data_IF_966098716538
#
_entry.id   IF_966098716538
#
_cell.length_a   1.000
_cell.length_b   1.000
_cell.length_c   1.000
_cell.angle_alpha   90.00
_cell.angle_beta   90.00
_cell.angle_gamma   90.00
#
_symmetry.space_group_name_H-M   'P 1'
#
loop_
_entity.id
_entity.type
_entity.pdbx_description
1 polymer ?
#
# COMPACT_ATOMS: atom_id res chain seq x y z
N UNK A 1 11.27 28.96 -5.11
CA UNK A 1 11.15 27.24 -4.68
C UNK A 1 9.34 26.83 -4.39
N UNK A 2 9.49 25.71 -4.83
CA UNK A 2 10.12 24.48 -4.96
C UNK A 2 8.84 24.13 -6.13
N UNK A 3 9.27 23.74 -7.47
CA UNK A 3 8.69 22.48 -8.57
C UNK A 3 8.95 21.54 -8.86
N UNK A 4 9.25 20.75 -7.48
CA UNK A 4 9.44 19.27 -7.28
C UNK A 4 8.66 18.10 -6.92
N UNK A 5 7.90 18.53 -5.86
CA UNK A 5 6.84 18.17 -5.34
C UNK A 5 5.35 18.17 -6.07
N UNK A 6 5.21 16.70 -6.31
CA UNK A 6 4.08 16.22 -7.29
C UNK A 6 4.01 15.60 -8.47
N UNK A 7 5.68 15.65 -9.38
CA UNK A 7 5.86 15.53 -10.65
C UNK A 7 5.64 13.77 -10.58
N UNK A 8 5.62 13.38 -9.60
CA UNK A 8 5.37 11.80 -9.12
C UNK A 8 3.91 11.54 -8.33
N UNK A 9 3.70 10.50 -8.74
CA UNK A 9 2.33 9.68 -7.69
C UNK A 9 3.07 9.28 -6.47
N UNK A 10 3.64 10.40 -5.21
CA UNK A 10 4.00 10.11 -3.72
C UNK A 10 3.09 9.64 -3.18
N UNK A 11 3.04 8.02 -2.84
CA UNK A 11 2.27 7.70 -1.56
C UNK A 11 3.18 7.83 -0.54
N UNK A 12 2.82 8.44 0.87
CA UNK A 12 3.17 8.36 1.84
C UNK A 12 2.34 7.97 2.98
N UNK A 13 3.91 7.24 3.25
CA UNK A 13 3.08 5.92 4.02
C UNK A 13 3.87 6.44 6.13
N UNK A 14 3.12 6.49 7.23
CA UNK A 14 3.32 7.13 8.17
C UNK A 14 3.17 5.48 9.10
N UNK A 15 3.64 5.12 9.87
CA UNK A 15 3.30 3.93 11.09
C UNK A 15 3.62 4.93 12.17
N UNK A 16 3.42 5.48 12.12
CA UNK A 16 3.31 6.84 13.62
C UNK A 16 1.67 6.21 14.53
N UNK A 17 1.01 6.19 13.75
CA UNK A 17 -0.45 5.27 14.27
C UNK A 17 -0.40 4.06 14.30
N UNK A 18 0.32 3.13 13.93
CA UNK A 18 0.61 1.68 14.30
C UNK A 18 0.81 1.51 15.62
N UNK A 19 0.29 0.97 16.44
CA UNK A 19 0.47 0.99 18.13
C UNK A 19 0.33 -0.54 18.50
N UNK A 20 1.37 -0.93 18.90
CA UNK A 20 1.25 -2.82 18.94
C UNK A 20 2.08 -2.78 19.94
N UNK A 21 1.58 -3.57 20.95
CA UNK A 21 2.26 -4.07 22.39
C UNK A 21 3.57 -4.94 21.55
N UNK A 22 2.63 -6.41 20.79
CA UNK A 22 3.87 -7.69 20.09
C UNK A 22 3.45 -7.43 18.90
N UNK A 23 4.23 -8.58 18.29
CA UNK A 23 4.45 -8.68 17.08
C UNK A 23 3.37 -8.37 15.98
N UNK A 24 2.33 -9.26 16.81
CA UNK A 24 1.70 -9.99 15.93
C UNK A 24 0.41 -8.13 15.68
N UNK A 25 0.03 -8.00 16.59
CA UNK A 25 -0.56 -5.98 16.36
C UNK A 25 0.35 -5.45 15.65
N UNK A 26 1.38 -5.79 15.21
CA UNK A 26 2.40 -4.25 14.53
C UNK A 26 2.28 -5.08 13.35
N UNK A 27 2.48 -6.45 12.96
CA UNK A 27 2.15 -7.10 11.48
C UNK A 27 0.89 -6.91 11.15
N UNK A 28 -0.32 -7.18 12.01
CA UNK A 28 -1.95 -7.01 11.86
C UNK A 28 -1.71 -4.86 11.44
N UNK A 29 -1.32 -4.03 11.96
CA UNK A 29 -1.37 -2.78 11.92
C UNK A 29 -0.70 -2.41 10.45
N UNK A 30 0.60 -2.83 10.27
CA UNK A 30 1.08 -2.32 8.66
C UNK A 30 0.09 -3.50 7.88
N UNK A 31 -0.20 -4.57 7.76
CA UNK A 31 -1.18 -5.33 6.82
C UNK A 31 -2.29 -4.34 6.66
N UNK A 32 -3.17 -3.82 7.56
CA UNK A 32 -3.68 -2.74 7.53
C UNK A 32 -3.35 -1.19 7.15
N UNK A 33 -2.41 -0.98 6.88
CA UNK A 33 -2.26 0.21 6.15
C UNK A 33 -1.99 -0.19 4.92
N UNK A 34 -1.28 -1.05 4.74
CA UNK A 34 -0.91 -1.41 3.19
C UNK A 34 -2.24 -1.62 2.71
N UNK A 35 -2.96 -2.54 3.00
CA UNK A 35 -4.44 -2.32 2.54
C UNK A 35 -5.32 -0.70 1.69
N UNK A 36 -5.04 -0.37 3.18
CA UNK A 36 -6.15 1.32 2.71
C UNK A 36 -5.47 1.67 2.01
N UNK A 37 -4.10 2.10 1.60
CA UNK A 37 -2.87 2.37 0.58
C UNK A 37 -3.70 2.16 -0.44
N UNK A 38 -3.66 0.75 -1.05
CA UNK A 38 -3.65 0.23 -2.10
C UNK A 38 -5.33 0.26 -2.36
N UNK A 39 -6.35 0.16 -1.25
CA UNK A 39 -7.59 0.38 -1.47
C UNK A 39 -8.08 2.08 -2.09
N UNK A 40 -7.41 2.69 -1.55
CA UNK A 40 -7.30 4.44 -1.79
C UNK A 40 -6.99 4.25 -2.93
N UNK A 41 -6.02 3.84 -3.85
CA UNK A 41 -5.32 3.69 -5.44
C UNK A 41 -6.07 2.69 -6.15
N UNK A 42 -7.05 2.33 -5.86
CA UNK A 42 -7.71 1.35 -7.12
C UNK A 42 -7.86 1.47 -8.18
N UNK A 43 -7.93 3.03 -8.31
CA UNK A 43 -8.28 3.41 -9.94
C UNK A 43 -7.36 2.92 -10.98
N UNK A 44 -5.81 2.88 -10.42
CA UNK A 44 -5.01 1.81 -10.65
C UNK A 44 -5.14 0.78 -11.41
N UNK A 45 -5.96 0.28 -11.29
CA UNK A 45 -6.13 -1.24 -11.48
C UNK A 45 -6.98 -1.39 -13.18
N UNK A 46 -7.58 -0.18 -13.38
CA UNK A 46 -8.50 0.47 -14.37
C UNK A 46 -7.59 1.13 -15.29
N UNK A 47 -6.23 1.52 -14.68
CA UNK A 47 -5.13 2.41 -15.51
C UNK A 47 -4.70 1.71 -16.64
N UNK A 48 -4.03 2.42 -17.44
CA UNK A 48 -2.98 1.60 -18.70
C UNK A 48 -1.53 1.81 -17.39
N UNK A 49 -1.35 2.78 -16.94
CA UNK A 49 -0.30 2.64 -15.73
C UNK A 49 0.49 1.54 -15.19
N UNK A 50 -0.17 0.52 -14.92
CA UNK A 50 0.24 -0.80 -14.65
C UNK A 50 0.03 -1.81 -15.58
N UNK A 51 1.34 -3.23 -15.69
CA UNK A 51 1.20 -4.26 -16.31
C UNK A 51 -0.13 -4.72 -15.59
N UNK A 52 0.08 -6.60 -16.43
CA UNK A 52 -0.67 -7.15 -16.15
C UNK A 52 -0.19 -7.94 -14.59
N UNK A 53 0.68 -8.04 -14.50
CA UNK A 53 1.65 -8.92 -13.43
C UNK A 53 1.74 -7.67 -12.65
N UNK A 54 2.10 -6.48 -12.53
CA UNK A 54 1.42 -5.45 -11.38
C UNK A 54 0.26 -5.10 -10.85
N UNK A 55 -1.18 -5.46 -11.91
CA UNK A 55 -2.22 -5.59 -11.75
C UNK A 55 -2.47 -6.96 -10.06
N UNK A 56 -2.15 -7.95 -11.00
CA UNK A 56 -2.03 -8.86 -10.37
C UNK A 56 -1.57 -9.15 -8.63
N UNK A 57 -0.35 -8.28 -8.48
CA UNK A 57 0.65 -7.78 -7.25
C UNK A 57 -0.42 -7.10 -6.85
N UNK A 58 -1.42 -6.07 -7.18
CA UNK A 58 -1.84 -5.02 -6.50
C UNK A 58 -3.12 -5.92 -6.27
N UNK A 59 -3.99 -6.34 -6.83
CA UNK A 59 -5.29 -7.23 -6.54
C UNK A 59 -4.87 -8.26 -5.02
N UNK A 60 -3.23 -8.80 -4.84
CA UNK A 60 -2.77 -9.39 -3.34
C UNK A 60 -2.99 -8.33 -2.52
N UNK A 61 -2.85 -7.22 -2.53
CA UNK A 61 -2.95 -6.22 -1.07
C UNK A 61 -4.28 -5.87 -1.25
N UNK A 62 -4.99 -5.38 -2.15
CA UNK A 62 -6.65 -5.06 -2.10
C UNK A 62 -7.42 -6.38 -1.40
N UNK A 63 -7.24 -7.67 -1.07
CA UNK A 63 -7.29 -8.73 -0.92
C UNK A 63 -7.30 -9.32 0.30
N UNK A 64 -5.62 -8.72 0.81
CA UNK A 64 -5.34 -9.15 2.28
C UNK A 64 -4.67 -10.63 1.88
N UNK A 65 -4.47 -10.80 0.94
CA UNK A 65 -3.55 -12.38 0.73
C UNK A 65 -2.59 -11.95 0.41
N UNK A 66 -1.76 -11.00 1.03
CA UNK A 66 -0.24 -10.88 0.96
C UNK A 66 0.35 -11.32 2.31
N UNK A 67 1.50 -12.09 2.42
CA UNK A 67 2.29 -12.25 3.75
C UNK A 67 3.38 -11.20 3.74
N UNK A 68 3.51 -11.04 5.14
CA UNK A 68 4.49 -10.16 5.33
C UNK A 68 5.87 -10.75 6.13
N UNK A 69 5.96 -12.27 6.13
CA UNK A 69 7.21 -13.08 6.31
C UNK A 69 6.83 -13.64 4.96
N UNK A 70 8.18 -13.56 4.28
CA UNK A 70 9.19 -14.79 3.59
C UNK A 70 10.14 -14.88 4.44
#
# INVERSE_FOLDING_TARGET
MNGYLGQYPTIFISFKDIKGLTYEDLETGIKDLIYKLYASHRYLLESDRLDDIQKDYFRKFITKQFDLSE
#
